data_IF_048946957056
#
_entry.id   IF_048946957056
#
_cell.length_a   1.000
_cell.length_b   1.000
_cell.length_c   1.000
_cell.angle_alpha   90.00
_cell.angle_beta   90.00
_cell.angle_gamma   90.00
#
_symmetry.space_group_name_H-M   'P 1'
#
loop_
_entity.id
_entity.type
_entity.pdbx_description
1 polymer ?
#
# COMPACT_ATOMS: atom_id res chain seq x y z
N UNK A 1 -6.44 -4.50 5.65
CA UNK A 1 -5.29 -3.91 4.61
C UNK A 1 -6.32 -2.71 3.50
N UNK A 2 -5.23 -1.54 3.65
CA UNK A 2 -5.96 -0.59 2.31
C UNK A 2 -5.28 -0.62 0.77
N UNK A 3 -6.53 -0.23 -0.02
CA UNK A 3 -6.35 -0.70 -1.24
C UNK A 3 -4.85 0.40 -1.67
N UNK A 4 -3.97 -0.73 -2.07
CA UNK A 4 -2.55 0.39 -2.38
C UNK A 4 -2.68 1.53 -3.58
N UNK A 5 -3.74 1.45 -4.10
CA UNK A 5 -3.80 2.62 -5.13
C UNK A 5 -4.23 3.77 -4.89
N UNK A 6 -5.19 3.93 -3.51
CA UNK A 6 -5.71 4.63 -3.13
C UNK A 6 -4.64 5.55 -1.77
N UNK A 7 -3.58 4.19 -1.29
CA UNK A 7 -2.36 5.01 -0.51
C UNK A 7 -1.62 5.22 -1.57
N UNK A 8 -1.15 5.02 -2.56
CA UNK A 8 -0.49 6.18 -3.29
C UNK A 8 -0.74 7.36 -3.99
N UNK A 9 -2.17 7.91 -4.26
CA UNK A 9 -2.90 8.37 -4.60
C UNK A 9 -2.84 9.82 -3.04
N UNK A 10 -3.12 9.39 -1.82
CA UNK A 10 -3.19 10.31 -0.60
C UNK A 10 -1.56 10.07 -0.60
N UNK A 11 -0.44 9.51 -0.69
CA UNK A 11 0.52 10.00 -0.37
C UNK A 11 1.25 10.80 -1.40
N UNK A 12 0.54 10.64 -2.79
CA UNK A 12 1.24 11.75 -3.72
C UNK A 12 0.49 13.13 -3.33
N UNK A 13 -0.59 13.34 -2.84
CA UNK A 13 -1.19 14.96 -2.69
C UNK A 13 -0.95 15.06 -1.22
N UNK A 14 -0.34 14.08 -0.71
CA UNK A 14 -0.40 14.52 1.01
C UNK A 14 1.70 15.35 0.62
N UNK A 15 2.41 14.28 0.11
CA UNK A 15 3.55 14.62 -0.58
C UNK A 15 3.77 16.31 -1.12
N UNK A 16 2.64 16.82 -2.04
CA UNK A 16 2.51 17.63 -2.63
C UNK A 16 2.63 19.13 -1.83
N UNK A 17 1.64 18.89 -0.82
CA UNK A 17 1.06 19.49 0.52
C UNK A 17 2.07 19.56 1.64
N UNK A 18 3.12 18.46 1.61
CA UNK A 18 4.19 18.67 2.41
C UNK A 18 5.58 19.44 1.96
N UNK A 19 5.41 19.22 0.33
CA UNK A 19 6.37 20.48 -0.01
C UNK A 19 7.58 19.34 -0.16
N UNK A 20 7.39 17.96 -0.49
CA UNK A 20 8.29 16.90 -0.92
C UNK A 20 9.29 16.86 0.48
N UNK A 21 8.41 16.73 1.39
CA UNK A 21 8.91 15.93 2.92
C UNK A 21 8.19 14.78 4.22
N UNK A 22 7.72 14.54 2.53
CA UNK A 22 6.61 13.25 3.29
C UNK A 22 7.68 12.37 3.44
N UNK A 23 7.84 11.12 4.52
CA UNK A 23 8.50 10.08 4.53
C UNK A 23 7.75 8.97 5.00
N UNK A 24 7.08 8.16 4.27
CA UNK A 24 6.18 6.62 4.38
C UNK A 24 7.13 5.49 4.81
N UNK A 25 6.54 4.91 6.62
CA UNK A 25 6.63 3.88 6.82
C UNK A 25 6.02 2.56 6.30
N UNK A 26 6.47 1.71 5.93
CA UNK A 26 5.28 0.15 5.37
C UNK A 26 5.65 -0.61 6.39
N UNK A 27 4.89 -1.02 6.42
CA UNK A 27 5.09 -2.42 7.59
C UNK A 27 3.49 -3.87 6.93
N UNK A 28 3.89 -5.02 7.52
CA UNK A 28 3.26 -6.04 6.94
C UNK A 28 1.99 -6.66 8.18
N UNK A 29 1.79 -5.09 8.39
CA UNK A 29 0.83 -5.52 9.80
C UNK A 29 1.33 -6.81 10.63
N UNK A 30 1.09 -6.65 12.40
CA UNK A 30 1.21 -7.13 13.13
C UNK A 30 0.68 -7.64 14.07
N UNK A 31 -0.44 -7.46 13.90
CA UNK A 31 -2.46 -7.86 14.64
C UNK A 31 -2.95 -9.02 14.06
N UNK A 32 -2.75 -10.31 14.45
CA UNK A 32 -3.97 -11.47 13.61
C UNK A 32 -4.93 -11.02 13.38
N UNK A 33 -6.01 -10.54 13.92
CA UNK A 33 -7.07 -9.80 13.97
C UNK A 33 -7.45 -9.47 12.71
N UNK A 34 -6.58 -8.18 12.35
CA UNK A 34 -6.54 -7.43 11.37
C UNK A 34 -6.41 -7.63 9.72
N UNK A 35 -6.40 -9.18 9.84
CA UNK A 35 -6.35 -9.69 8.58
C UNK A 35 -7.36 -10.47 7.84
N UNK A 36 -8.38 -11.08 9.01
CA UNK A 36 -9.97 -11.82 8.76
C UNK A 36 -10.73 -10.89 8.17
N UNK A 37 -10.74 -9.98 8.32
CA UNK A 37 -12.05 -8.61 7.37
C UNK A 37 -11.55 -8.83 6.01
N UNK A 38 -10.52 -8.98 5.65
CA UNK A 38 -9.98 -8.76 4.34
C UNK A 38 -9.80 -10.21 3.81
N UNK A 39 -10.10 -11.58 4.44
CA UNK A 39 -10.43 -12.72 3.91
C UNK A 39 -8.81 -13.43 4.26
N UNK A 40 -7.79 -12.89 4.47
CA UNK A 40 -6.35 -13.24 4.64
C UNK A 40 -6.20 -13.84 5.98
N UNK A 41 -5.03 -14.70 5.74
CA UNK A 41 -4.91 -15.51 7.47
C UNK A 41 -3.46 -14.53 7.45
N UNK A 42 -2.77 -14.61 8.90
CA UNK A 42 -2.08 -13.95 9.91
C UNK A 42 -1.30 -14.43 8.63
N UNK A 43 -0.79 -15.36 8.22
CA UNK A 43 0.66 -16.61 7.55
C UNK A 43 0.24 -15.65 5.75
N UNK A 44 -0.29 -15.04 5.52
CA UNK A 44 -0.26 -14.63 4.16
C UNK A 44 0.06 -13.63 3.79
N UNK A 45 0.20 -11.92 5.05
CA UNK A 45 0.09 -11.16 5.28
C UNK A 45 2.03 -10.41 5.07
N UNK A 46 3.10 -11.61 4.07
CA UNK A 46 4.06 -11.49 3.74
C UNK A 46 3.75 -11.11 2.48
N UNK A 47 3.25 -12.34 1.66
CA UNK A 47 2.92 -12.34 0.76
C UNK A 47 1.82 -10.98 -0.08
N UNK A 48 0.83 -10.96 0.72
CA UNK A 48 -0.46 -9.84 0.65
C UNK A 48 0.66 -8.45 0.23
N UNK A 49 1.71 -8.23 1.32
CA UNK A 49 2.25 -6.45 1.50
C UNK A 49 3.16 -6.88 0.39
N UNK A 50 4.00 -7.76 -0.51
CA UNK A 50 4.73 -7.75 -1.19
C UNK A 50 3.99 -7.55 -2.42
N UNK A 51 2.56 -8.36 -2.31
CA UNK A 51 1.54 -7.44 -3.91
C UNK A 51 1.28 -6.28 -3.89
N UNK A 52 0.74 -5.68 -2.36
CA UNK A 52 0.51 -4.02 -2.03
C UNK A 52 1.53 -3.38 -2.67
N UNK A 53 3.12 -3.36 -1.73
CA UNK A 53 4.45 -2.83 -2.02
C UNK A 53 4.64 -2.68 -3.62
N UNK A 54 4.05 -3.62 -4.39
CA UNK A 54 4.61 -3.85 -5.78
C UNK A 54 3.80 -2.76 -6.87
N UNK A 55 2.37 -2.83 -6.06
CA UNK A 55 1.39 -2.31 -6.81
C UNK A 55 1.23 -0.60 -6.56
N UNK A 56 2.07 0.22 -4.91
CA UNK A 56 2.23 1.06 -5.05
C UNK A 56 3.36 1.40 -5.35
N UNK A 57 4.70 1.40 -5.79
CA UNK A 57 5.94 1.06 -6.44
C UNK A 57 5.69 1.56 -7.67
N UNK A 58 4.61 0.30 -8.58
CA UNK A 58 4.26 1.05 -9.82
C UNK A 58 3.67 1.84 -10.20
N UNK A 59 2.34 2.24 -9.24
CA UNK A 59 1.48 3.19 -9.42
C UNK A 59 2.23 4.94 -9.56
N UNK A 60 3.55 4.67 -8.08
CA UNK A 60 4.22 6.30 -8.28
C UNK A 60 5.37 6.20 -9.38
N UNK A 61 5.52 5.25 -10.09
CA UNK A 61 6.54 5.49 -11.43
C UNK A 61 5.74 5.74 -12.81
N UNK A 62 4.25 5.34 -12.01
CA UNK A 62 3.29 5.74 -13.66
C UNK A 62 3.04 4.43 -13.96
N UNK A 63 3.95 3.50 -13.64
CA UNK A 63 4.31 2.27 -14.84
C UNK A 63 2.67 1.26 -14.40
N UNK A 64 1.92 1.74 -13.16
CA UNK A 64 0.88 1.01 -13.38
C UNK A 64 -0.42 1.01 -14.12
N UNK A 65 -0.23 -0.35 -14.89
CA UNK A 65 -1.40 -0.42 -16.21
C UNK A 65 -2.80 -1.32 -14.94
N UNK A 66 -4.07 -0.23 -14.46
CA UNK A 66 -4.39 -0.86 -13.98
C UNK A 66 -5.25 -1.92 -15.16
N UNK A 67 -5.57 -2.99 -14.37
CA UNK A 67 -6.19 -4.04 -15.74
C UNK A 67 -7.89 -3.32 -15.85
N UNK A 68 -7.98 -3.18 -17.07
CA UNK A 68 -9.13 -1.90 -17.63
C UNK A 68 -10.41 -3.77 -17.71
#
# INVERSE_FOLDING_TARGET
MENALRVAEDAAVLDLLADGRLEIGLGSGGTPDSFLPFGLTFAERGAAFADHLHTLLSAWRGDFTGAS
#
